data_IF_935178166397
#
_entry.id   IF_935178166397
#
_cell.length_a   1.000
_cell.length_b   1.000
_cell.length_c   1.000
_cell.angle_alpha   90.00
_cell.angle_beta   90.00
_cell.angle_gamma   90.00
#
_symmetry.space_group_name_H-M   'P 1'
#
loop_
_entity.id
_entity.type
_entity.pdbx_description
1 polymer ?
#
# COMPACT_ATOMS: atom_id res chain seq x y z
N UNK A 1 -0.09 -0.46 8.68
CA UNK A 1 -0.55 -0.30 7.36
C UNK A 1 -1.02 -0.85 6.27
N UNK A 2 -1.92 -2.31 6.79
CA UNK A 2 -2.78 -2.98 6.62
C UNK A 2 -3.95 -2.29 6.98
N UNK A 3 -4.52 -2.56 8.32
CA UNK A 3 -5.35 -1.46 8.59
C UNK A 3 -5.33 0.07 7.74
N UNK A 4 -4.99 0.44 7.24
CA UNK A 4 -4.94 1.55 6.64
C UNK A 4 -5.55 1.52 5.44
N UNK A 5 -4.82 0.53 4.52
CA UNK A 5 -5.60 0.02 3.04
C UNK A 5 -7.05 -0.42 3.11
N UNK A 6 -6.94 -1.22 3.91
CA UNK A 6 -8.40 -2.62 4.43
C UNK A 6 -9.32 -0.89 4.66
N UNK A 7 -8.97 0.44 5.44
CA UNK A 7 -9.71 1.30 5.93
C UNK A 7 -10.13 2.09 4.11
N UNK A 8 -9.32 1.93 3.48
CA UNK A 8 -9.56 2.87 2.48
C UNK A 8 -10.26 2.06 1.41
N UNK A 9 -10.13 0.97 1.38
CA UNK A 9 -10.82 -0.26 0.45
C UNK A 9 -12.11 -0.66 1.06
N UNK A 10 -12.79 -0.47 2.17
CA UNK A 10 -13.91 -0.70 2.74
C UNK A 10 -13.91 -1.81 2.99
N UNK A 11 -12.92 -2.63 3.38
CA UNK A 11 -13.12 -3.98 3.53
C UNK A 11 -12.78 -4.92 2.32
N UNK A 12 -12.43 -4.45 1.52
CA UNK A 12 -12.16 -5.37 0.02
C UNK A 12 -10.54 -5.31 0.12
N UNK A 13 -9.69 -5.25 0.96
CA UNK A 13 -8.50 -5.50 0.97
C UNK A 13 -7.95 -7.01 1.06
N UNK A 14 -7.93 -7.58 0.18
CA UNK A 14 -6.89 -9.02 0.03
C UNK A 14 -5.44 -9.13 0.02
N UNK A 15 -4.94 -10.22 0.56
CA UNK A 15 -3.63 -10.16 0.33
C UNK A 15 -2.70 -9.81 -0.85
N UNK A 16 -3.70 -9.67 -1.92
CA UNK A 16 -3.25 -9.56 -3.65
C UNK A 16 -3.25 -8.08 -3.37
N UNK A 17 -4.31 -7.71 -3.30
CA UNK A 17 -4.58 -6.15 -3.17
C UNK A 17 -3.63 -5.35 -1.94
N UNK A 18 -3.37 -5.72 -1.16
CA UNK A 18 -2.16 -5.16 -0.29
C UNK A 18 -0.74 -5.42 -0.88
N UNK A 19 -0.74 -6.40 -1.58
CA UNK A 19 0.42 -6.02 -3.08
C UNK A 19 0.16 -5.39 -3.71
N UNK A 20 -0.84 -4.91 -4.14
CA UNK A 20 -0.76 -4.04 -5.28
C UNK A 20 -0.84 -2.68 -4.62
N UNK A 21 -0.95 -2.43 -3.14
CA UNK A 21 -1.03 -1.08 -2.81
C UNK A 21 -0.18 -0.72 -2.54
N UNK A 22 1.38 -1.38 -1.90
CA UNK A 22 2.35 -1.02 -2.18
C UNK A 22 3.12 -0.06 -3.06
N UNK A 23 2.57 -0.52 -4.26
CA UNK A 23 3.70 -0.07 -5.43
C UNK A 23 2.92 1.26 -5.90
N UNK A 24 1.61 1.16 -5.26
CA UNK A 24 1.20 2.05 -5.64
C UNK A 24 1.45 3.17 -4.34
N UNK A 25 1.45 3.18 -3.64
CA UNK A 25 2.42 3.81 -2.29
C UNK A 25 3.65 4.69 -3.04
N UNK A 26 4.22 3.84 -3.57
CA UNK A 26 5.82 4.58 -4.14
C UNK A 26 5.06 5.54 -5.10
N UNK A 27 4.34 5.03 -5.75
CA UNK A 27 4.17 5.98 -7.13
C UNK A 27 3.80 6.98 -6.76
N UNK A 28 2.94 7.32 -5.36
CA UNK A 28 3.02 8.45 -5.08
C UNK A 28 3.92 10.17 -4.98
N UNK A 29 5.36 9.36 -5.21
CA UNK A 29 6.85 9.83 -4.93
C UNK A 29 6.98 9.58 -3.40
N UNK A 30 8.44 10.21 -3.21
CA UNK A 30 9.27 9.98 -1.97
C UNK A 30 8.67 11.13 -0.56
N UNK A 31 8.01 12.01 -0.76
CA UNK A 31 7.90 12.93 0.22
C UNK A 31 6.51 12.27 0.79
N UNK A 32 5.23 12.12 0.10
CA UNK A 32 4.14 11.32 0.16
C UNK A 32 4.51 10.26 0.90
N UNK A 33 5.05 9.32 0.14
CA UNK A 33 5.52 7.66 0.98
C UNK A 33 6.28 8.18 1.94
N UNK A 34 7.06 8.73 2.32
CA UNK A 34 8.07 9.01 3.65
C UNK A 34 7.00 9.28 5.07
N UNK A 35 5.89 10.43 4.33
CA UNK A 35 4.86 10.69 5.44
C UNK A 35 4.08 9.16 5.85
N UNK A 36 3.51 8.81 5.12
CA UNK A 36 2.73 7.75 5.27
C UNK A 36 2.93 6.74 5.90
N UNK A 37 4.71 5.91 5.41
CA UNK A 37 5.38 4.64 5.97
C UNK A 37 5.41 5.39 7.42
N UNK A 38 5.94 6.58 7.90
CA UNK A 38 6.31 6.72 9.54
C UNK A 38 4.55 7.11 10.34
N UNK A 39 3.27 7.57 9.20
CA UNK A 39 2.22 7.62 9.85
C UNK A 39 1.31 7.09 8.72
N UNK A 40 0.70 5.75 8.77
CA UNK A 40 -0.74 5.49 8.11
C UNK A 40 -1.66 5.98 7.88
N UNK A 41 -2.10 7.30 8.77
CA UNK A 41 -3.37 8.23 9.15
C UNK A 41 -3.10 9.13 8.27
N UNK A 42 -1.85 9.84 8.06
CA UNK A 42 -1.34 10.57 6.93
C UNK A 42 -2.36 10.56 5.56
N UNK A 43 -2.62 9.38 4.86
CA UNK A 43 -2.99 8.44 3.47
C UNK A 43 -4.35 10.19 3.55
N UNK A 44 -4.94 10.27 4.79
CA UNK A 44 -6.13 11.58 4.66
C UNK A 44 -6.09 12.87 3.92
N UNK A 45 -4.54 12.74 3.79
CA UNK A 45 -4.31 14.01 3.24
C UNK A 45 -3.65 13.74 1.98
N UNK A 46 -3.76 12.47 1.16
CA UNK A 46 -3.94 12.57 0.15
C UNK A 46 -4.57 12.73 -1.09
N UNK A 47 -4.58 13.42 -2.25
CA UNK A 47 -5.35 13.89 -3.16
C UNK A 47 -6.32 12.74 -3.69
N UNK A 48 -5.89 11.55 -3.74
CA UNK A 48 -5.85 10.01 -4.39
C UNK A 48 -7.47 9.63 -3.27
N UNK A 49 -6.72 10.04 -1.96
CA UNK A 49 -8.03 8.72 -1.14
C UNK A 49 -8.84 10.05 -0.65
N UNK A 50 -8.78 11.18 -1.00
CA UNK A 50 -9.71 12.08 -0.53
C UNK A 50 -10.73 12.48 -1.42
N UNK A 51 -10.51 12.17 -3.00
CA UNK A 51 -11.73 12.18 -3.96
C UNK A 51 -12.27 10.77 -3.37
N UNK A 52 -12.01 9.70 -2.97
CA UNK A 52 -12.83 8.66 -2.62
C UNK A 52 -14.01 8.64 -1.39
N UNK A 53 -13.71 9.88 -0.90
CA UNK A 53 -15.09 10.10 0.52
C UNK A 53 -16.05 10.37 -0.21
N UNK A 54 -17.15 9.83 1.12
CA UNK A 54 -18.60 9.80 0.99
C UNK A 54 -19.10 9.00 -0.84
N UNK A 55 -17.93 8.26 -1.22
CA UNK A 55 -18.38 7.65 -2.35
C UNK A 55 -18.42 5.79 -2.26
N UNK A 56 -19.61 5.42 -2.96
CA UNK A 56 -19.17 3.93 -2.56
C UNK A 56 -17.88 3.46 -3.16
N UNK A 57 -17.42 2.19 -3.33
CA UNK A 57 -16.97 1.27 -4.01
C UNK A 57 -16.63 1.26 -5.32
N UNK A 58 -18.76 0.60 -5.29
CA UNK A 58 -19.16 0.57 -6.66
C UNK A 58 -19.01 1.73 -7.89
N UNK A 59 -18.86 2.77 -7.07
CA UNK A 59 -18.52 3.88 -8.21
C UNK A 59 -17.28 4.10 -8.43
N UNK A 60 -16.10 3.71 -7.89
CA UNK A 60 -14.56 3.65 -8.42
C UNK A 60 -14.35 3.30 -10.00
N UNK A 61 -14.10 3.87 -10.73
CA UNK A 61 -12.90 3.45 -12.11
C UNK A 61 -11.58 2.15 -11.48
N UNK A 62 -11.82 1.59 -12.34
CA UNK A 62 -10.41 1.31 -11.93
C UNK A 62 -9.04 1.79 -11.54
N UNK A 63 -9.01 2.90 -12.22
CA UNK A 63 -7.63 3.51 -12.35
C UNK A 63 -7.77 4.56 -10.52
N UNK A 64 -8.96 4.41 -9.76
CA UNK A 64 -9.34 5.31 -8.45
C UNK A 64 -8.94 4.38 -7.60
N UNK A 65 -8.93 2.69 -7.94
CA UNK A 65 -8.34 1.82 -6.78
C UNK A 65 -6.71 1.92 -6.57
N UNK A 66 -6.82 2.21 -4.94
CA UNK A 66 -5.00 2.45 -4.87
C UNK A 66 -4.18 1.40 -5.19
N UNK A 67 -4.03 0.46 -5.66
CA UNK A 67 -3.36 -0.23 -6.64
C UNK A 67 -3.01 -0.48 -7.86
N UNK A 68 -1.55 -0.81 -8.08
CA UNK A 68 -0.61 -0.53 -9.13
C UNK A 68 -0.35 -2.03 -9.38
N UNK A 69 -0.85 -2.96 -9.62
CA UNK A 69 0.10 -4.35 -9.71
C UNK A 69 1.37 -4.54 -10.71
N UNK A 70 1.33 -3.45 -12.03
CA UNK A 70 2.11 -3.58 -13.23
C UNK A 70 3.49 -3.21 -12.74
N UNK A 71 3.72 -1.93 -11.36
CA UNK A 71 4.63 -1.35 -11.36
C UNK A 71 5.70 -2.52 -10.59
N UNK A 72 5.31 -3.32 -9.93
CA UNK A 72 6.00 -4.18 -9.06
C UNK A 72 7.31 -5.53 -10.21
N UNK A 73 6.21 -5.30 -11.60
CA UNK A 73 6.94 -5.78 -12.42
C UNK A 73 8.16 -4.84 -13.08
N UNK A 74 8.19 -3.67 -12.89
CA UNK A 74 9.05 -2.50 -13.94
C UNK A 74 10.31 -3.56 -13.65
N UNK A 75 10.93 -3.06 -11.98
CA UNK A 75 12.28 -3.23 -11.59
C UNK A 75 12.86 -4.79 -12.13
N UNK A 76 12.12 -5.70 -11.95
CA UNK A 76 12.25 -7.09 -12.57
C UNK A 76 12.49 -7.38 -14.17
N UNK A 77 11.60 -7.10 -14.63
CA UNK A 77 11.99 -6.51 -16.50
C UNK A 77 12.76 -5.79 -16.88
N UNK A 78 13.08 -4.69 -16.02
CA UNK A 78 14.79 -4.20 -16.56
C UNK A 78 15.62 -4.74 -16.45
N UNK A 79 15.67 -5.52 -15.10
CA UNK A 79 16.94 -6.21 -14.74
C UNK A 79 17.26 -7.36 -15.79
N UNK A 80 15.87 -8.58 -15.73
CA UNK A 80 15.76 -9.31 -16.88
C UNK A 80 16.81 -8.80 -18.27
N UNK A 81 15.97 -7.98 -18.73
CA UNK A 81 16.53 -7.14 -20.10
C UNK A 81 17.78 -6.67 -20.46
N UNK A 82 18.26 -5.93 -19.30
CA UNK A 82 19.63 -5.52 -18.85
C UNK A 82 20.80 -6.86 -18.70
N UNK A 83 20.15 -7.51 -17.84
CA UNK A 83 21.08 -9.20 -17.93
C UNK A 83 21.30 -10.30 -18.34
N UNK A 84 20.31 -10.37 -18.98
CA UNK A 84 19.84 -11.35 -19.86
C UNK A 84 19.60 -12.60 -18.54
N UNK A 85 19.37 -12.40 -17.19
CA UNK A 85 18.95 -13.56 -16.13
C UNK A 85 17.41 -12.78 -16.04
N UNK A 86 16.51 -14.27 -16.30
CA UNK A 86 15.26 -14.57 -16.19
C UNK A 86 14.91 -14.39 -14.33
N UNK A 87 14.19 -14.24 -13.66
CA UNK A 87 14.32 -13.83 -11.98
C UNK A 87 15.32 -13.41 -11.29
N UNK A 88 16.75 -13.00 -11.89
CA UNK A 88 17.69 -12.70 -11.14
C UNK A 88 17.76 -11.39 -10.51
N UNK A 89 16.37 -10.60 -10.33
CA UNK A 89 16.74 -9.09 -9.63
C UNK A 89 16.44 -9.93 -7.94
N UNK A 90 15.75 -10.74 -8.12
CA UNK A 90 15.93 -11.31 -6.63
C UNK A 90 17.46 -11.71 -6.02
N UNK A 91 17.88 -12.60 -6.18
CA UNK A 91 18.87 -12.95 -6.03
C UNK A 91 20.37 -12.12 -5.57
N UNK A 92 19.98 -10.74 -6.95
CA UNK A 92 20.94 -9.86 -6.58
C UNK A 92 20.65 -8.61 -5.87
N UNK A 93 18.96 -8.75 -5.23
CA UNK A 93 19.11 -7.86 -3.80
C UNK A 93 19.01 -8.76 -2.88
N UNK A 94 19.64 -10.22 -2.46
CA UNK A 94 19.69 -11.01 -1.81
C UNK A 94 20.81 -10.62 -1.59
N UNK A 95 22.25 -10.92 -2.50
CA UNK A 95 23.37 -10.73 -2.39
C UNK A 95 24.09 -8.96 -1.84
N UNK A 96 23.33 -8.27 -1.90
CA UNK A 96 23.30 -6.93 -1.17
C UNK A 96 22.36 -7.06 0.40
N UNK A 97 22.33 -7.75 0.42
CA UNK A 97 21.67 -7.78 2.25
C UNK A 97 20.23 -7.38 2.16
N UNK A 98 19.47 -6.76 0.99
CA UNK A 98 17.83 -6.02 0.65
C UNK A 98 17.22 -7.26 0.57
N UNK A 99 16.18 -7.56 1.63
CA UNK A 99 15.58 -9.05 1.67
C UNK A 99 13.78 -8.62 1.54
N UNK A 100 12.74 -9.13 0.79
CA UNK A 100 11.53 -8.67 0.63
C UNK A 100 11.05 -8.24 1.79
N UNK A 101 10.71 -7.28 1.69
CA UNK A 101 9.98 -6.79 3.16
C UNK A 101 8.37 -7.28 3.52
N UNK A 102 8.00 -8.85 2.42
CA UNK A 102 6.89 -9.15 3.16
C UNK A 102 6.64 -9.90 4.53
N UNK A 103 7.75 -10.13 5.31
CA UNK A 103 7.86 -10.87 6.28
C UNK A 103 8.12 -9.91 7.23
N UNK A 104 8.19 -8.14 7.25
CA UNK A 104 8.49 -7.59 8.58
C UNK A 104 7.14 -7.55 9.62
N UNK A 105 6.96 -8.05 10.34
CA UNK A 105 5.61 -7.99 11.29
C UNK A 105 5.58 -6.41 11.56
N UNK A 106 4.22 -6.23 11.70
CA UNK A 106 4.38 -4.67 12.31
C UNK A 106 4.86 -4.10 13.34
N UNK A 107 5.67 -2.81 13.10
CA UNK A 107 6.38 -2.65 14.24
C UNK A 107 5.66 -2.21 15.64
N UNK A 108 3.83 -2.36 15.30
CA UNK A 108 2.92 -1.68 16.10
C UNK A 108 2.45 -2.66 16.77
N UNK A 109 2.58 -3.94 16.70
CA UNK A 109 2.18 -5.25 17.15
C UNK A 109 0.79 -5.40 15.89
N UNK A 110 -0.03 -6.65 16.26
CA UNK A 110 -0.91 -6.80 15.69
C UNK A 110 -2.33 -6.26 16.37
N UNK A 111 -3.04 -5.38 15.31
CA UNK A 111 -4.00 -4.89 16.10
C UNK A 111 -5.43 -5.42 15.09
N UNK A 112 -6.84 -5.33 15.95
CA UNK A 112 -8.11 -5.76 15.25
C UNK A 112 -8.19 -4.25 14.14
N UNK A 113 -7.76 -4.68 13.13
CA UNK A 113 -8.41 -3.40 12.06
C UNK A 113 -9.71 -3.64 11.66
N UNK A 114 -10.45 -4.90 11.98
CA UNK A 114 -12.01 -4.64 11.96
C UNK A 114 -12.76 -4.47 12.61
N UNK A 115 -12.03 -3.90 13.79
CA UNK A 115 -13.15 -3.58 15.11
C UNK A 115 -13.21 -1.88 14.75
N UNK A 116 -14.10 -1.05 14.39
CA UNK A 116 -14.11 -0.04 14.52
C UNK A 116 -13.51 1.27 15.60
N UNK A 117 -13.79 0.50 16.73
CA UNK A 117 -12.95 1.49 18.05
C UNK A 117 -11.46 1.24 17.18
N UNK A 118 -11.12 0.11 16.98
CA UNK A 118 -9.72 0.36 16.52
C UNK A 118 -8.77 1.13 15.87
N UNK A 119 -9.25 1.13 14.37
CA UNK A 119 -9.38 1.94 13.63
C UNK A 119 -9.68 3.58 13.87
N UNK A 120 -10.77 3.80 14.56
CA UNK A 120 -11.01 5.01 15.10
C UNK A 120 -9.94 5.41 15.78
N UNK A 121 -9.31 5.11 16.83
CA UNK A 121 -8.04 5.07 17.81
C UNK A 121 -6.43 5.15 16.66
N UNK A 122 -6.30 4.57 15.92
CA UNK A 122 -5.35 4.55 14.96
C UNK A 122 -5.35 5.25 13.95
N UNK A 123 -6.21 5.14 13.55
CA UNK A 123 -6.51 5.92 11.89
C UNK A 123 -7.84 7.25 12.35
N UNK A 124 -7.44 7.64 12.97
CA UNK A 124 -8.94 8.39 13.61
C UNK A 124 -9.13 9.54 12.45
N UNK A 125 -8.02 10.15 11.18
CA UNK A 125 -8.55 10.92 10.14
C UNK A 125 -8.55 10.44 8.87
N UNK A 126 -8.31 9.02 8.50
CA UNK A 126 -8.46 7.88 7.74
C UNK A 126 -9.66 7.95 7.78
N UNK A 127 -10.37 7.26 9.38
CA UNK A 127 -11.92 6.80 9.52
C UNK A 127 -12.96 7.77 9.49
N UNK A 128 -12.40 9.28 9.59
CA UNK A 128 -13.70 9.92 9.68
C UNK A 128 -13.63 10.36 8.10
N UNK A 129 -12.28 10.29 7.53
CA UNK A 129 -12.95 10.90 5.90
C UNK A 129 -13.54 10.15 5.09
N UNK A 130 -13.61 8.43 5.52
CA UNK A 130 -14.23 7.51 4.49
C UNK A 130 -15.28 6.94 5.16
N UNK A 131 -15.02 7.28 6.59
CA UNK A 131 -16.24 6.30 7.70
C UNK A 131 -17.97 6.11 7.27
#
# INVERSE_FOLDING_TARGET
MWGAAWTIMRGWCSDDSFFYFQPWLVSLGRGPFERVAGNPDSLADVPQIRRLAGRPTSDWSGEEWPEWELLNYVARNAYERATGQEDGLGNALEARGLHRISDAAPEDGPWNYHAPDQRLARLPRLTALLG
#
